data_IF_112670194790
#
_entry.id   IF_112670194790
#
_cell.length_a   1.000
_cell.length_b   1.000
_cell.length_c   1.000
_cell.angle_alpha   90.00
_cell.angle_beta   90.00
_cell.angle_gamma   90.00
#
_symmetry.space_group_name_H-M   'P 1'
#
loop_
_entity.id
_entity.type
_entity.pdbx_description
1 polymer ?
#
# COMPACT_ATOMS: atom_id res chain seq x y z
N UNK A 1 13.47 31.02 10.40
CA UNK A 1 12.56 29.77 10.79
C UNK A 1 13.22 29.13 11.89
N UNK A 2 12.29 28.42 13.21
CA UNK A 2 13.19 27.66 14.33
C UNK A 2 13.41 26.42 14.06
N UNK A 3 14.41 25.90 13.79
CA UNK A 3 15.24 24.83 13.43
C UNK A 3 15.47 24.13 14.36
N UNK A 4 15.50 24.66 15.43
CA UNK A 4 15.58 23.96 17.24
C UNK A 4 14.46 22.71 17.06
N UNK A 5 13.26 23.10 16.66
CA UNK A 5 11.85 21.77 16.91
C UNK A 5 12.03 20.88 15.78
N UNK A 6 12.98 21.03 14.96
CA UNK A 6 12.83 20.30 14.12
C UNK A 6 13.61 18.66 14.69
N UNK A 7 12.87 17.30 13.98
CA UNK A 7 13.62 15.70 13.97
C UNK A 7 14.55 16.00 13.07
N UNK A 8 15.77 15.00 13.03
CA UNK A 8 17.10 14.47 12.60
C UNK A 8 16.57 14.71 11.02
N UNK A 9 15.12 13.99 10.96
CA UNK A 9 14.31 13.71 9.27
C UNK A 9 13.96 15.05 8.60
N UNK A 10 13.47 15.95 9.28
CA UNK A 10 13.22 17.11 8.94
C UNK A 10 14.22 18.12 8.87
N UNK A 11 15.18 17.63 9.26
CA UNK A 11 16.59 18.80 9.29
C UNK A 11 17.30 18.25 7.91
N UNK A 12 17.18 16.84 7.57
CA UNK A 12 17.56 15.96 6.54
C UNK A 12 16.61 17.08 5.20
N UNK A 13 15.23 16.68 5.32
CA UNK A 13 14.41 17.19 4.45
C UNK A 13 14.63 18.63 4.16
N UNK A 14 14.63 18.92 4.80
CA UNK A 14 15.06 20.92 4.99
C UNK A 14 16.35 21.01 4.12
N UNK A 15 17.62 20.35 4.22
CA UNK A 15 18.47 20.94 3.52
C UNK A 15 18.72 20.04 2.44
N UNK A 16 18.21 18.98 2.20
CA UNK A 16 18.14 18.42 1.33
C UNK A 16 17.48 18.69 -0.21
N UNK A 17 16.12 19.67 0.31
CA UNK A 17 14.88 20.43 -0.67
C UNK A 17 15.74 22.09 -0.86
N UNK A 18 16.58 22.61 0.43
CA UNK A 18 16.88 23.91 -0.38
C UNK A 18 18.30 23.74 -1.09
N UNK A 19 19.22 22.82 -0.77
CA UNK A 19 19.68 22.27 -2.18
C UNK A 19 19.55 22.54 -3.47
N UNK A 20 18.42 21.17 -3.66
CA UNK A 20 17.62 21.12 -4.60
C UNK A 20 17.46 22.30 -5.51
N UNK A 21 16.62 23.17 -4.69
CA UNK A 21 15.92 24.68 -5.07
C UNK A 21 17.04 25.84 -5.54
N UNK A 22 17.69 25.65 -4.38
CA UNK A 22 18.28 26.91 -4.42
C UNK A 22 19.99 26.94 -4.32
N UNK A 23 20.45 25.63 -3.97
CA UNK A 23 21.95 25.34 -4.12
C UNK A 23 22.50 25.98 -3.02
N UNK A 24 22.00 26.27 -2.01
CA UNK A 24 22.60 26.62 -1.11
C UNK A 24 21.59 26.39 0.07
N UNK A 25 21.95 25.70 1.51
CA UNK A 25 21.35 26.03 2.36
C UNK A 25 20.97 26.98 3.65
N UNK A 26 20.43 27.38 4.09
CA UNK A 26 20.23 28.81 4.88
C UNK A 26 21.28 28.59 6.35
N UNK A 27 22.10 29.92 6.47
CA UNK A 27 22.39 29.78 7.45
C UNK A 27 21.89 29.54 9.17
N UNK A 28 20.92 29.96 9.37
CA UNK A 28 20.23 29.37 10.29
C UNK A 28 19.68 28.09 10.13
N UNK A 29 20.03 27.24 9.35
CA UNK A 29 19.94 25.78 9.46
C UNK A 29 21.32 25.03 9.65
N UNK A 30 22.31 26.21 8.94
CA UNK A 30 23.55 25.04 8.98
C UNK A 30 24.12 25.45 10.51
N UNK A 31 23.38 26.60 11.50
CA UNK A 31 24.33 26.86 12.42
C UNK A 31 22.92 25.71 13.33
N UNK A 32 22.27 25.59 12.85
CA UNK A 32 21.96 23.75 13.99
C UNK A 32 22.02 22.84 13.48
N UNK A 33 23.20 22.50 12.11
CA UNK A 33 23.25 21.31 11.70
C UNK A 33 24.58 21.40 12.60
N UNK A 34 24.94 22.87 12.82
CA UNK A 34 26.35 23.10 13.35
C UNK A 34 26.11 21.88 14.82
N UNK A 35 25.78 22.60 15.41
CA UNK A 35 24.88 22.50 16.88
C UNK A 35 24.77 21.41 17.12
N UNK A 36 24.70 20.15 16.47
CA UNK A 36 23.99 19.17 16.85
C UNK A 36 25.56 17.71 16.35
N UNK A 37 26.23 18.74 16.15
CA UNK A 37 27.26 17.57 16.05
C UNK A 37 28.47 18.20 14.35
N UNK A 38 27.93 19.08 13.59
CA UNK A 38 28.93 19.37 12.56
C UNK A 38 28.51 18.97 11.14
N UNK A 39 28.70 20.04 10.39
CA UNK A 39 28.04 19.19 9.11
C UNK A 39 28.05 18.10 8.33
N UNK A 40 29.50 17.84 8.57
CA UNK A 40 30.61 16.76 8.24
C UNK A 40 30.03 15.62 8.79
N UNK A 41 29.37 15.51 9.94
CA UNK A 41 28.73 14.27 10.69
C UNK A 41 27.47 14.44 9.76
N UNK A 42 26.58 15.22 9.62
CA UNK A 42 25.45 15.74 8.99
C UNK A 42 25.49 14.76 7.73
N UNK A 43 26.35 15.20 6.99
CA UNK A 43 26.28 14.91 5.56
C UNK A 43 26.82 13.42 5.53
N UNK A 44 27.65 12.43 5.95
CA UNK A 44 27.88 11.48 6.27
C UNK A 44 26.49 10.52 6.94
N UNK A 45 25.71 11.14 7.74
CA UNK A 45 24.30 10.35 7.73
C UNK A 45 23.43 10.20 7.15
N UNK A 46 23.66 11.49 6.16
CA UNK A 46 22.17 11.42 4.64
C UNK A 46 23.20 10.54 4.26
N UNK A 47 24.29 10.59 3.74
CA UNK A 47 24.83 9.75 2.65
C UNK A 47 24.42 8.24 3.10
N UNK A 48 24.98 7.76 3.87
CA UNK A 48 24.68 6.46 4.78
C UNK A 48 23.05 6.17 4.57
N UNK A 49 22.12 6.93 4.86
CA UNK A 49 20.76 6.61 4.76
C UNK A 49 20.37 6.55 3.58
N UNK A 50 21.07 7.34 2.61
CA UNK A 50 20.70 7.23 1.42
C UNK A 50 21.33 5.78 0.81
N UNK A 51 22.41 5.43 0.95
CA UNK A 51 23.52 4.10 0.68
C UNK A 51 22.04 2.81 1.77
N UNK A 52 21.91 2.59 2.36
CA UNK A 52 21.03 1.80 3.11
C UNK A 52 19.65 1.80 2.36
N UNK A 53 19.44 3.07 1.99
CA UNK A 53 17.68 3.03 1.30
C UNK A 53 17.74 2.56 0.06
N UNK A 54 19.12 2.73 -0.87
CA UNK A 54 19.51 2.33 -1.97
C UNK A 54 19.62 0.82 -1.95
N UNK A 55 20.46 0.14 -0.72
CA UNK A 55 20.14 -1.45 -0.32
C UNK A 55 18.97 -1.94 -0.27
N UNK A 56 18.39 -1.35 0.95
CA UNK A 56 17.32 -2.48 0.73
C UNK A 56 16.51 -2.38 0.24
N UNK A 57 16.24 -1.56 -1.42
CA UNK A 57 15.43 -1.44 -2.16
C UNK A 57 15.98 -2.52 -3.27
N UNK A 58 17.57 -2.22 -3.43
CA UNK A 58 18.49 -3.15 -3.88
C UNK A 58 17.69 -4.67 -3.83
N UNK A 59 17.87 -5.31 -2.15
CA UNK A 59 17.46 -6.51 -1.70
C UNK A 59 16.10 -6.77 -1.70
N UNK A 60 15.78 -5.78 -1.91
CA UNK A 60 13.85 -5.83 -2.22
C UNK A 60 13.81 -7.01 -3.36
N UNK A 61 14.25 -6.02 -4.49
CA UNK A 61 13.62 -6.26 -5.67
C UNK A 61 14.56 -7.66 -6.02
N UNK A 62 15.83 -7.97 -5.67
CA UNK A 62 16.22 -9.12 -5.61
C UNK A 62 15.57 -10.23 -5.08
N UNK A 63 15.24 -10.33 -3.82
CA UNK A 63 13.78 -11.24 -3.01
C UNK A 63 12.18 -11.31 -3.77
N UNK A 64 12.03 -10.30 -4.64
CA UNK A 64 10.80 -9.96 -5.58
C UNK A 64 11.05 -11.04 -6.81
N UNK A 65 12.36 -10.32 -7.24
CA UNK A 65 12.47 -11.62 -8.42
C UNK A 65 12.89 -12.91 -8.18
N UNK A 66 13.27 -12.72 -7.17
CA UNK A 66 13.62 -14.93 -7.07
C UNK A 66 12.72 -15.44 -6.39
N UNK A 67 11.86 -14.45 -5.81
CA UNK A 67 10.54 -15.58 -5.45
C UNK A 67 9.77 -15.78 -5.86
N UNK A 68 9.88 -15.31 -7.37
CA UNK A 68 8.57 -15.18 -8.60
C UNK A 68 8.96 -16.61 -9.14
N UNK A 69 10.18 -17.17 -8.95
CA UNK A 69 10.87 -18.71 -9.68
C UNK A 69 11.51 -19.29 -8.56
N UNK A 70 11.03 -18.91 -7.56
CA UNK A 70 12.28 -20.01 -6.52
C UNK A 70 10.58 -19.80 -5.04
N UNK A 71 10.23 -20.86 -4.76
CA UNK A 71 9.06 -20.65 -3.48
C UNK A 71 10.01 -20.99 -1.81
N UNK A 72 11.22 -21.08 -1.98
CA UNK A 72 12.04 -21.46 -1.11
C UNK A 72 13.10 -20.30 -0.44
N UNK A 73 12.63 -20.06 0.47
CA UNK A 73 13.33 -18.49 1.36
C UNK A 73 14.77 -19.09 2.26
N UNK A 74 14.91 -20.58 1.78
CA UNK A 74 16.50 -21.31 2.39
C UNK A 74 17.30 -20.63 0.96
N UNK A 75 16.45 -20.81 -0.35
CA UNK A 75 17.56 -20.47 -1.13
C UNK A 75 18.33 -19.27 -1.23
N UNK A 76 16.79 -18.49 -1.39
CA UNK A 76 17.00 -16.90 -1.35
C UNK A 76 18.39 -16.69 -0.11
N UNK A 77 18.27 -16.73 0.90
CA UNK A 77 19.15 -16.69 1.81
C UNK A 77 20.57 -16.85 1.19
N UNK A 78 20.78 -17.59 0.39
CA UNK A 78 21.98 -18.32 -0.02
C UNK A 78 22.79 -17.41 -0.87
N UNK A 79 21.86 -16.54 -1.77
CA UNK A 79 22.17 -15.86 -3.02
C UNK A 79 22.09 -14.53 -2.83
N UNK A 80 21.50 -13.83 -1.91
CA UNK A 80 21.19 -12.64 -1.53
C UNK A 80 22.52 -11.94 -0.83
N UNK A 81 23.43 -11.04 -0.97
CA UNK A 81 24.42 -10.74 -0.12
C UNK A 81 24.50 -9.32 0.15
N UNK A 82 24.61 -8.68 1.46
CA UNK A 82 25.03 -7.29 1.71
C UNK A 82 26.31 -6.97 2.22
N UNK A 83 26.89 -5.65 1.81
CA UNK A 83 28.19 -5.70 2.08
C UNK A 83 27.58 -4.17 3.44
N UNK A 84 26.41 -3.74 3.49
CA UNK A 84 26.16 -2.65 3.85
C UNK A 84 25.41 -3.04 5.29
N UNK A 85 24.63 -3.68 5.23
CA UNK A 85 23.80 -4.81 6.35
C UNK A 85 24.47 -5.85 7.08
N UNK A 86 24.53 -5.98 8.24
CA UNK A 86 24.86 -7.05 8.98
C UNK A 86 23.76 -8.33 8.54
N UNK A 87 24.74 -9.07 8.63
CA UNK A 87 23.94 -10.56 8.41
C UNK A 87 22.47 -10.85 9.03
N UNK A 88 22.49 -10.38 10.51
CA UNK A 88 21.02 -10.55 10.89
C UNK A 88 20.04 -9.26 10.32
N UNK A 89 20.58 -8.35 9.97
CA UNK A 89 19.83 -7.00 9.19
C UNK A 89 19.37 -7.94 8.09
N UNK A 90 20.26 -8.41 7.63
CA UNK A 90 19.80 -8.83 6.07
C UNK A 90 18.74 -10.30 5.89
N UNK A 91 18.79 -10.62 7.04
CA UNK A 91 18.38 -11.80 7.18
C UNK A 91 17.02 -11.73 7.90
N UNK A 92 16.51 -10.45 8.45
CA UNK A 92 15.50 -9.86 8.81
C UNK A 92 14.78 -9.50 7.55
N UNK A 93 15.22 -8.50 6.75
CA UNK A 93 14.88 -7.95 5.67
C UNK A 93 14.67 -8.93 4.44
N UNK A 94 15.23 -9.81 4.29
CA UNK A 94 14.84 -11.25 3.06
C UNK A 94 13.81 -11.60 3.70
N UNK A 95 13.38 -12.36 5.17
CA UNK A 95 12.59 -13.14 5.36
C UNK A 95 11.14 -12.17 5.59
N UNK A 96 11.32 -10.56 5.95
CA UNK A 96 10.32 -9.91 6.00
C UNK A 96 9.96 -9.43 4.22
N UNK A 97 10.43 -9.13 3.14
CA UNK A 97 10.18 -8.50 2.13
C UNK A 97 9.76 -10.43 1.25
N UNK A 98 10.07 -11.18 1.82
CA UNK A 98 9.64 -12.48 1.30
C UNK A 98 8.15 -12.96 1.72
N UNK A 99 8.05 -12.62 2.82
CA UNK A 99 6.57 -13.28 3.28
C UNK A 99 5.80 -11.95 3.07
N UNK A 100 5.88 -10.82 3.20
CA UNK A 100 4.99 -9.57 2.32
C UNK A 100 5.02 -9.66 1.01
N UNK A 101 5.69 -10.90 -0.07
CA UNK A 101 5.61 -10.64 -1.45
C UNK A 101 4.62 -12.27 -1.22
N UNK A 102 5.19 -12.98 -0.54
CA UNK A 102 4.14 -14.20 -0.60
C UNK A 102 2.51 -14.13 -0.32
N UNK A 103 2.35 -12.96 0.21
CA UNK A 103 0.92 -12.56 0.43
C UNK A 103 0.78 -11.91 -0.38
N UNK A 104 1.14 -11.07 -1.36
CA UNK A 104 0.88 -10.28 -2.61
C UNK A 104 0.12 -11.55 -3.48
N UNK A 105 1.16 -12.37 -3.57
CA UNK A 105 1.28 -13.18 -5.09
C UNK A 105 -0.17 -14.34 -4.63
N UNK A 106 -0.33 -14.78 -2.91
CA UNK A 106 -1.26 -15.53 -2.87
C UNK A 106 -2.46 -15.06 -2.74
N UNK A 107 -2.30 -13.30 -2.59
CA UNK A 107 -4.33 -12.58 -2.56
C UNK A 107 -4.37 -12.77 -4.06
N UNK A 108 -3.40 -12.28 -4.94
CA UNK A 108 -3.50 -12.56 -6.36
C UNK A 108 -3.92 -13.17 -7.66
N UNK A 109 -3.99 -14.90 -6.85
CA UNK A 109 -4.21 -16.18 -7.25
C UNK A 109 -5.70 -15.87 -7.33
N UNK A 110 -6.30 -16.85 -8.51
CA UNK A 110 -7.45 -16.70 -8.75
C UNK A 110 -7.68 -18.32 -8.81
N UNK A 111 -8.30 -18.78 -7.63
CA UNK A 111 -8.59 -20.43 -7.64
C UNK A 111 -10.02 -20.66 -7.47
N UNK A 112 -10.33 -21.40 -7.50
CA UNK A 112 -11.99 -21.65 -7.18
C UNK A 112 -12.75 -21.29 -6.25
N UNK A 113 -12.33 -20.99 -5.15
CA UNK A 113 -13.00 -21.08 -4.37
C UNK A 113 -12.84 -19.50 -4.15
N UNK A 114 -12.33 -18.70 -4.84
CA UNK A 114 -12.14 -17.19 -5.11
C UNK A 114 -13.15 -16.73 -6.12
N UNK A 115 -13.48 -17.84 -7.08
CA UNK A 115 -14.57 -17.58 -7.87
C UNK A 115 -15.49 -17.92 -7.51
N UNK A 116 -16.12 -19.20 -7.08
CA UNK A 116 -17.63 -19.24 -5.97
C UNK A 116 -17.55 -18.31 -5.06
N UNK A 117 -16.56 -18.33 -3.94
CA UNK A 117 -16.49 -17.03 -3.05
C UNK A 117 -17.08 -15.61 -3.58
N UNK A 118 -16.55 -15.18 -4.58
CA UNK A 118 -16.75 -14.11 -5.21
C UNK A 118 -18.61 -13.98 -5.85
N UNK A 119 -18.68 -14.95 -6.47
CA UNK A 119 -20.41 -15.12 -6.70
C UNK A 119 -21.30 -14.59 -5.52
N UNK A 120 -20.80 -15.46 -4.81
CA UNK A 120 -21.97 -15.95 -3.56
C UNK A 120 -21.89 -14.71 -2.70
N UNK A 121 -20.53 -13.81 -2.98
CA UNK A 121 -20.55 -12.55 -2.00
C UNK A 121 -21.13 -11.24 -2.88
N UNK A 122 -20.82 -11.35 -4.33
CA UNK A 122 -21.56 -10.50 -4.78
C UNK A 122 -23.55 -10.52 -4.89
N UNK A 123 -23.62 -11.80 -4.59
CA UNK A 123 -25.30 -12.10 -4.71
C UNK A 123 -25.70 -11.19 -3.10
N UNK A 124 -24.62 -11.77 -2.16
CA UNK A 124 -25.12 -11.27 -0.65
C UNK A 124 -25.04 -9.48 -0.83
N UNK A 125 -23.98 -8.93 -1.34
CA UNK A 125 -23.27 -7.96 -1.68
C UNK A 125 -24.38 -6.68 -1.78
N UNK A 126 -25.03 -7.41 -3.36
CA UNK A 126 -26.65 -7.08 -4.24
C UNK A 126 -27.50 -6.52 -3.08
N UNK A 127 -27.83 -7.64 -2.68
CA UNK A 127 -29.19 -7.91 -1.99
C UNK A 127 -28.83 -6.91 -0.41
N UNK A 128 -27.73 -6.99 -0.09
CA UNK A 128 -27.47 -5.55 1.26
C UNK A 128 -27.64 -4.29 0.46
N UNK A 129 -26.62 -4.51 -0.66
CA UNK A 129 -26.47 -2.72 -1.00
C UNK A 129 -27.83 -2.45 -1.88
N UNK A 130 -28.64 -2.91 -2.31
CA UNK A 130 -30.08 -2.64 -2.11
C UNK A 130 -31.29 -1.91 -1.40
N UNK A 131 -30.60 -2.96 -0.80
CA UNK A 131 -31.42 -2.47 0.77
C UNK A 131 -31.15 -1.24 1.56
N UNK A 132 -29.73 -0.74 1.72
CA UNK A 132 -29.13 0.34 1.87
C UNK A 132 -29.42 1.30 1.29
N UNK A 133 -29.89 1.33 -0.31
CA UNK A 133 -29.78 2.22 -1.45
C UNK A 133 -31.55 2.57 -0.87
N UNK A 134 -32.50 1.44 -1.13
CA UNK A 134 -33.78 2.15 -0.56
C UNK A 134 -34.09 3.11 0.65
N UNK A 135 -33.09 3.01 1.65
CA UNK A 135 -33.49 3.41 2.98
C UNK A 135 -32.61 4.84 2.67
N UNK A 136 -31.59 4.47 1.70
CA UNK A 136 -31.25 6.28 1.33
C UNK A 136 -32.47 7.07 0.26
N UNK A 137 -32.85 6.39 -0.43
CA UNK A 137 -34.07 7.43 -0.88
C UNK A 137 -34.68 7.44 0.04
N UNK A 138 -35.59 6.29 0.92
CA UNK A 138 -36.83 7.31 1.61
C UNK A 138 -36.54 7.92 2.61
N UNK A 139 -34.98 8.32 3.04
CA UNK A 139 -34.86 8.88 3.52
C UNK A 139 -34.53 10.87 3.28
N UNK A 140 -33.82 10.79 2.28
CA UNK A 140 -33.85 11.93 0.88
C UNK A 140 -34.79 12.13 0.25
N UNK A 141 -36.06 11.11 -0.18
CA UNK A 141 -37.36 11.52 -0.83
C UNK A 141 -36.53 11.64 -2.41
N UNK A 142 -35.81 11.31 -2.76
CA UNK A 142 -35.02 11.25 -4.21
C UNK A 142 -33.98 10.42 -4.53
N UNK A 143 -33.61 10.12 -5.66
CA UNK A 143 -32.65 9.52 -6.26
C UNK A 143 -31.18 10.37 -6.11
N UNK A 144 -30.44 9.80 -5.99
CA UNK A 144 -29.07 10.64 -5.81
C UNK A 144 -27.93 9.99 -5.96
N UNK A 145 -27.21 10.32 -6.74
CA UNK A 145 -25.42 8.87 -7.46
C UNK A 145 -24.73 9.03 -6.26
N UNK A 146 -24.44 9.89 -5.13
CA UNK A 146 -23.66 9.87 -4.06
C UNK A 146 -23.07 8.45 -3.62
N UNK A 147 -24.10 7.81 -3.11
CA UNK A 147 -24.21 6.76 -2.63
C UNK A 147 -23.38 5.73 -3.78
N UNK A 148 -23.32 6.08 -4.84
CA UNK A 148 -22.61 4.56 -4.85
C UNK A 148 -21.00 4.00 -5.37
N UNK A 149 -20.78 4.99 -4.11
CA UNK A 149 -19.50 4.74 -3.78
C UNK A 149 -19.66 3.59 -2.57
N UNK A 150 -21.00 4.11 -1.86
CA UNK A 150 -21.09 3.12 -0.63
C UNK A 150 -21.50 1.60 -0.76
N UNK A 151 -22.43 1.47 -1.93
CA UNK A 151 -22.74 0.17 -2.96
C UNK A 151 -21.81 -0.14 -3.41
N UNK A 152 -20.28 0.38 -3.90
CA UNK A 152 -19.71 -0.35 -4.07
C UNK A 152 -18.80 -1.05 -2.60
N UNK A 153 -18.48 -0.47 -2.05
CA UNK A 153 -17.95 -0.35 -0.47
C UNK A 153 -18.53 -1.63 -0.02
N UNK A 154 -19.75 -1.66 0.27
CA UNK A 154 -20.58 -3.04 0.50
C UNK A 154 -20.43 -4.20 -0.61
N UNK A 155 -20.54 -4.39 -1.78
CA UNK A 155 -19.86 -5.67 -2.85
C UNK A 155 -18.86 -5.82 -2.27
N UNK A 156 -18.19 -4.95 -2.14
CA UNK A 156 -16.47 -5.22 -1.96
C UNK A 156 -16.31 -6.40 -0.57
N UNK A 157 -16.92 -5.45 0.64
CA UNK A 157 -16.98 -6.18 1.86
C UNK A 157 -17.35 -7.55 1.57
N UNK A 158 -18.73 -7.33 1.45
CA UNK A 158 -19.53 -8.44 0.89
C UNK A 158 -18.46 -9.97 0.51
N UNK A 159 -17.81 -9.84 -1.09
CA UNK A 159 -16.80 -10.49 -1.48
C UNK A 159 -15.65 -10.97 -0.11
N UNK A 160 -15.09 -10.00 0.25
CA UNK A 160 -14.06 -9.92 1.04
C UNK A 160 -14.06 -10.95 1.61
N UNK A 161 -15.22 -10.63 3.14
CA UNK A 161 -15.64 -11.62 3.67
C UNK A 161 -15.41 -12.98 3.50
N UNK A 162 -15.99 -13.38 2.59
CA UNK A 162 -16.37 -14.82 1.90
C UNK A 162 -14.29 -15.26 0.96
N UNK A 163 -14.10 -14.51 0.46
CA UNK A 163 -12.67 -14.59 -0.27
C UNK A 163 -11.66 -14.86 0.42
N UNK A 164 -11.29 -13.53 1.71
CA UNK A 164 -10.20 -13.29 2.50
C UNK A 164 -9.20 -12.47 1.55
N UNK A 165 -9.64 -12.29 0.20
CA UNK A 165 -9.41 -11.45 -0.82
C UNK A 165 -9.08 -9.98 -0.88
N UNK A 166 -8.24 -9.49 -0.94
CA UNK A 166 -8.38 -7.71 -1.70
C UNK A 166 -8.82 -7.61 -2.96
N UNK A 167 -8.84 -6.51 -2.76
CA UNK A 167 -9.27 -5.53 -4.09
C UNK A 167 -8.36 -6.05 -5.59
N UNK A 168 -7.07 -6.03 -4.79
CA UNK A 168 -5.87 -6.69 -5.95
C UNK A 168 -6.26 -8.17 -6.69
N UNK A 169 -7.24 -8.69 -6.23
CA UNK A 169 -7.68 -10.05 -7.04
C UNK A 169 -8.32 -9.47 -8.27
N UNK A 170 -8.14 -9.04 -9.43
CA UNK A 170 -8.83 -9.11 -10.72
C UNK A 170 -10.48 -9.99 -10.84
N UNK A 171 -10.67 -11.02 -10.08
CA UNK A 171 -12.01 -11.38 -10.06
C UNK A 171 -12.83 -10.37 -9.12
N UNK A 172 -12.22 -10.54 -7.76
CA UNK A 172 -12.90 -10.07 -6.34
C UNK A 172 -12.95 -8.40 -7.25
N UNK A 173 -12.21 -7.74 -7.70
CA UNK A 173 -12.64 -6.26 -8.10
C UNK A 173 -13.54 -6.35 -9.42
N UNK A 174 -13.72 -7.19 -10.57
CA UNK A 174 -14.70 -7.25 -11.17
C UNK A 174 -15.96 -7.84 -10.44
N UNK A 175 -15.97 -8.44 -9.79
CA UNK A 175 -17.04 -8.95 -9.07
C UNK A 175 -17.89 -7.65 -7.84
N UNK A 176 -17.26 -7.19 -7.66
CA UNK A 176 -17.51 -5.91 -6.55
C UNK A 176 -18.19 -4.84 -7.92
N UNK A 177 -17.51 -4.67 -9.17
CA UNK A 177 -17.81 -3.79 -9.72
C UNK A 177 -19.26 -4.06 -10.78
N UNK A 178 -19.18 -5.45 -11.21
CA UNK A 178 -20.32 -5.36 -11.64
C UNK A 178 -21.74 -5.64 -10.41
N UNK A 179 -21.52 -6.35 -9.06
CA UNK A 179 -22.69 -5.79 -8.95
C UNK A 179 -22.85 -4.63 -8.15
N UNK A 180 -22.17 -3.81 -8.37
CA UNK A 180 -22.84 -2.64 -7.85
C UNK A 180 -23.47 -2.16 -8.69
N UNK A 181 -23.35 -2.34 -9.97
CA UNK A 181 -23.80 -2.25 -11.67
C UNK A 181 -24.95 -2.83 -11.48
N UNK A 182 -25.27 -4.00 -11.11
CA UNK A 182 -26.73 -4.71 -11.01
C UNK A 182 -27.46 -4.08 -10.28
N UNK A 183 -26.81 -3.78 -8.55
CA UNK A 183 -27.75 -2.77 -8.32
C UNK A 183 -28.01 -1.78 -8.09
N UNK A 184 -27.52 -1.41 -9.16
CA UNK A 184 -27.93 0.23 -9.94
C UNK A 184 -28.81 0.09 -10.90
N UNK A 185 -29.16 -0.78 -11.62
CA UNK A 185 -29.80 -1.38 -12.86
C UNK A 185 -31.43 -1.48 -12.01
N UNK A 186 -31.13 -2.18 -11.08
CA UNK A 186 -32.78 -3.05 -10.54
C UNK A 186 -33.16 -1.27 -9.58
N UNK A 187 -32.29 -0.67 -9.28
CA UNK A 187 -32.84 0.58 -8.07
C UNK A 187 -33.76 1.60 -9.92
N UNK A 188 -32.77 1.49 -10.62
CA UNK A 188 -33.33 2.46 -12.00
C UNK A 188 -34.36 1.69 -12.43
N UNK A 189 -34.72 0.63 -12.42
CA UNK A 189 -35.52 -0.12 -13.10
C UNK A 189 -36.74 -0.42 -12.29
N UNK A 190 -36.81 -0.23 -10.72
CA UNK A 190 -37.75 -0.31 -9.65
C UNK A 190 -38.78 1.63 -9.75
N UNK A 191 -37.46 2.61 -9.54
CA UNK A 191 -38.23 3.55 -9.69
C UNK A 191 -38.34 4.59 -10.87
N UNK A 192 -38.26 4.42 -12.29
CA UNK A 192 -38.13 4.42 -13.84
C UNK A 192 -38.93 3.68 -14.85
#
# INVERSE_FOLDING_TARGET
MNYKKYSDKDLEDAYLTMMEYSGKASDELLLEIENRGGINLFLSSLEFNSINKKEIKRITDEVYSMSNDYSDLDFIRQFVKSDILTSEELEKLIELKFNEHQKIVKDRIINQKTIFGSLIGMTIGIIISFFFYLLVIYLLGRFIYYPIIAVYFICYQSIKLITKQSRDNTFVFISSLIGTIITMIFLYLLYH
#
